data_IF_451939578587
#
_entry.id   IF_451939578587
#
_cell.length_a   1.000
_cell.length_b   1.000
_cell.length_c   1.000
_cell.angle_alpha   90.00
_cell.angle_beta   90.00
_cell.angle_gamma   90.00
#
_symmetry.space_group_name_H-M   'P 1'
#
loop_
_entity.id
_entity.type
_entity.pdbx_description
1 polymer ?
#
# COMPACT_ATOMS: atom_id res chain seq x y z
N UNK A 1 -42.18 -34.53 -0.50
CA UNK A 1 -42.74 -33.32 -0.89
C UNK A 1 -42.12 -31.99 -0.12
N UNK A 2 -41.02 -31.41 -0.07
CA UNK A 2 -40.49 -30.17 -0.01
C UNK A 2 -38.93 -29.64 -0.13
N UNK A 3 -38.88 -29.67 -1.57
CA UNK A 3 -37.21 -29.04 -2.57
C UNK A 3 -37.81 -28.09 -3.01
N UNK A 4 -38.46 -26.99 -3.15
CA UNK A 4 -38.55 -25.69 -3.85
C UNK A 4 -38.80 -24.37 -2.86
N UNK A 5 -37.86 -24.07 -2.59
CA UNK A 5 -37.58 -22.39 -2.35
C UNK A 5 -35.98 -22.01 -2.75
N UNK A 6 -35.72 -22.40 -3.96
CA UNK A 6 -34.84 -21.36 -4.34
C UNK A 6 -34.77 -20.66 -5.81
N UNK A 7 -36.00 -19.27 -5.25
CA UNK A 7 -36.04 -18.59 -6.21
C UNK A 7 -36.38 -16.81 -5.58
N UNK A 8 -34.69 -16.13 -5.97
CA UNK A 8 -35.36 -14.95 -6.02
C UNK A 8 -33.72 -14.62 -6.47
N UNK A 9 -33.94 -14.03 -7.76
CA UNK A 9 -33.08 -12.32 -7.79
C UNK A 9 -32.13 -13.05 -8.24
N UNK A 10 -31.93 -14.23 -10.11
CA UNK A 10 -31.46 -13.95 -11.00
C UNK A 10 -31.92 -12.59 -11.72
N UNK A 11 -32.05 -11.50 -11.74
CA UNK A 11 -32.00 -10.35 -12.44
C UNK A 11 -31.43 -10.38 -13.60
N UNK A 12 -31.71 -10.95 -14.51
CA UNK A 12 -30.48 -10.63 -16.40
C UNK A 12 -30.98 -9.23 -16.30
N UNK A 13 -29.92 -8.56 -15.53
CA UNK A 13 -29.13 -7.49 -16.09
C UNK A 13 -28.24 -7.69 -17.49
N UNK A 14 -29.36 -7.05 -18.31
CA UNK A 14 -28.75 -6.96 -19.87
C UNK A 14 -27.62 -5.76 -19.98
N UNK A 15 -26.12 -6.51 -19.73
CA UNK A 15 -24.88 -5.58 -19.69
C UNK A 15 -25.20 -4.73 -21.14
N UNK A 16 -25.59 -3.93 -20.93
CA UNK A 16 -25.71 -2.77 -22.37
C UNK A 16 -24.27 -2.05 -22.35
N UNK A 17 -23.34 -2.38 -23.00
CA UNK A 17 -21.99 -2.07 -22.75
C UNK A 17 -22.55 -0.52 -23.64
N UNK A 18 -21.77 0.86 -22.35
CA UNK A 18 -21.98 2.16 -23.01
C UNK A 18 -20.88 2.33 -24.00
N UNK A 19 -21.86 3.11 -24.61
CA UNK A 19 -20.29 3.41 -26.02
C UNK A 19 -19.48 4.45 -25.44
N UNK A 20 -18.99 4.37 -24.48
CA UNK A 20 -18.23 5.67 -24.12
C UNK A 20 -17.31 4.39 -22.77
N UNK A 21 -17.13 3.07 -23.25
CA UNK A 21 -15.98 2.60 -21.99
C UNK A 21 -14.50 3.12 -22.31
N UNK A 22 -14.11 4.69 -22.04
CA UNK A 22 -12.52 4.83 -22.18
C UNK A 22 -11.62 4.26 -21.19
N UNK A 23 -11.53 2.94 -21.68
CA UNK A 23 -11.10 2.07 -21.07
C UNK A 23 -10.19 1.76 -21.67
N UNK A 24 -8.64 1.44 -21.99
CA UNK A 24 -7.90 1.61 -22.95
C UNK A 24 -8.01 -0.10 -23.42
N UNK A 25 -8.13 -0.45 -24.82
CA UNK A 25 -8.50 -2.01 -25.81
C UNK A 25 -6.75 -2.43 -25.05
N UNK A 26 -7.29 -3.43 -24.66
CA UNK A 26 -5.89 -4.41 -23.93
C UNK A 26 -5.15 -5.07 -24.86
N UNK A 27 -3.83 -4.02 -25.67
CA UNK A 27 -2.99 -4.72 -26.50
C UNK A 27 -2.89 -5.61 -26.68
N UNK A 28 -2.72 -6.83 -27.06
CA UNK A 28 -1.64 -8.17 -26.76
C UNK A 28 -0.76 -8.32 -26.34
N UNK A 29 0.04 -7.09 -26.78
CA UNK A 29 1.51 -6.87 -26.51
C UNK A 29 1.91 -5.77 -25.42
N UNK A 30 0.64 -5.82 -24.37
CA UNK A 30 0.99 -5.17 -22.88
C UNK A 30 1.58 -6.07 -21.83
N UNK A 31 2.25 -5.08 -21.41
CA UNK A 31 2.66 -5.74 -20.03
C UNK A 31 1.71 -6.38 -18.96
N UNK A 32 2.23 -8.00 -18.59
CA UNK A 32 1.15 -8.56 -18.09
C UNK A 32 0.83 -7.82 -16.85
N UNK A 33 1.59 -6.98 -16.41
CA UNK A 33 1.14 -6.23 -15.08
C UNK A 33 0.24 -5.31 -15.63
N UNK A 34 0.16 -4.53 -16.14
CA UNK A 34 -0.54 -3.26 -16.74
C UNK A 34 -2.04 -3.89 -16.90
N UNK A 35 -2.00 -5.32 -17.75
CA UNK A 35 -3.46 -5.71 -17.85
C UNK A 35 -4.19 -6.93 -16.46
N UNK A 36 -3.70 -6.68 -15.61
CA UNK A 36 -3.40 -7.04 -14.28
C UNK A 36 -4.31 -5.17 -13.58
N UNK A 37 -3.79 -4.54 -13.13
CA UNK A 37 -3.74 -2.93 -13.59
C UNK A 37 -4.88 -2.39 -13.59
N UNK A 38 -5.37 -2.98 -15.09
CA UNK A 38 -6.46 -2.62 -15.77
C UNK A 38 -7.89 -3.46 -15.27
N UNK A 39 -7.66 -4.46 -15.03
CA UNK A 39 -8.59 -5.37 -14.30
C UNK A 39 -9.02 -5.13 -12.87
N UNK A 40 -8.20 -4.85 -11.91
CA UNK A 40 -8.32 -4.16 -10.37
C UNK A 40 -8.61 -2.66 -11.04
N UNK A 41 -8.29 -1.93 -11.70
CA UNK A 41 -9.39 -0.73 -12.32
C UNK A 41 -10.95 -0.77 -12.53
N UNK A 42 -10.73 -1.86 -12.99
CA UNK A 42 -12.12 -2.18 -13.46
C UNK A 42 -13.13 -2.92 -12.03
N UNK A 43 -12.68 -3.56 -11.19
CA UNK A 43 -13.10 -4.37 -10.60
C UNK A 43 -13.73 -3.33 -9.50
N UNK A 44 -12.22 -2.07 -9.39
CA UNK A 44 -12.99 -0.79 -8.02
C UNK A 44 -13.90 -0.04 -8.52
N UNK A 45 -13.83 0.14 -10.09
CA UNK A 45 -15.01 0.76 -10.91
C UNK A 45 -16.34 0.62 -10.18
N UNK A 46 -16.35 -0.99 -9.93
CA UNK A 46 -17.47 -1.51 -10.29
C UNK A 46 -18.02 -1.89 -8.57
N UNK A 47 -17.12 -1.66 -7.97
CA UNK A 47 -16.86 -1.88 -6.72
C UNK A 47 -17.67 -0.43 -5.94
N UNK A 48 -16.87 0.63 -6.61
CA UNK A 48 -17.44 2.05 -6.23
C UNK A 48 -19.07 2.33 -6.38
N UNK A 49 -19.21 2.23 -7.72
CA UNK A 49 -20.13 2.47 -8.72
C UNK A 49 -21.66 1.63 -7.37
N UNK A 50 -21.51 0.79 -6.50
CA UNK A 50 -22.42 0.41 -5.56
C UNK A 50 -22.49 1.63 -4.37
N UNK A 51 -21.98 2.27 -4.32
CA UNK A 51 -22.20 3.41 -3.63
C UNK A 51 -22.44 5.10 -4.28
N UNK A 52 -23.05 5.80 -3.40
CA UNK A 52 -23.42 7.27 -4.19
C UNK A 52 -21.91 7.58 -3.93
N UNK A 53 -21.54 8.86 -4.97
CA UNK A 53 -20.24 9.16 -5.29
C UNK A 53 -19.67 9.83 -4.22
N UNK A 54 -20.85 10.81 -3.54
CA UNK A 54 -20.63 11.69 -1.85
C UNK A 54 -19.98 10.38 -1.22
N UNK A 55 -19.99 9.35 -1.23
CA UNK A 55 -19.75 8.28 0.08
C UNK A 55 -18.34 7.35 -0.37
N UNK A 56 -17.96 7.47 -1.41
CA UNK A 56 -16.73 6.75 -2.15
C UNK A 56 -15.91 7.44 -1.29
N UNK A 57 -15.47 8.54 -0.99
CA UNK A 57 -14.58 8.99 -0.14
C UNK A 57 -14.80 8.99 1.36
N UNK A 58 -15.64 8.18 1.66
CA UNK A 58 -15.94 8.27 3.54
C UNK A 58 -15.76 6.72 3.62
N UNK A 59 -16.20 5.81 3.03
CA UNK A 59 -16.62 4.36 2.64
C UNK A 59 -15.14 3.56 2.41
N UNK A 60 -14.54 4.45 1.40
CA UNK A 60 -13.58 3.56 0.80
C UNK A 60 -12.69 4.92 0.00
N UNK A 61 -12.01 5.68 0.91
CA UNK A 61 -10.75 6.40 0.75
C UNK A 61 -9.63 6.06 -0.62
N UNK A 62 -9.13 4.87 0.10
CA UNK A 62 -7.96 3.91 -0.16
C UNK A 62 -8.32 3.22 -1.95
N UNK A 63 -9.95 2.66 -1.65
CA UNK A 63 -9.87 2.13 -3.05
C UNK A 63 -10.24 3.33 -4.23
N UNK A 64 -11.26 4.29 -3.58
CA UNK A 64 -11.49 5.87 -4.43
C UNK A 64 -9.82 6.40 -5.14
N UNK A 65 -9.18 6.44 -4.25
CA UNK A 65 -7.92 7.15 -4.44
C UNK A 65 -6.55 6.63 -5.55
N UNK A 66 -6.91 4.72 -5.10
CA UNK A 66 -6.47 3.92 -6.35
C UNK A 66 -6.82 4.16 -7.26
N UNK A 67 -8.31 4.18 -7.80
CA UNK A 67 -9.24 4.20 -8.76
C UNK A 67 -8.64 5.65 -9.51
N UNK A 68 -9.14 6.54 -8.73
CA UNK A 68 -8.23 8.04 -9.63
C UNK A 68 -6.58 8.05 -10.03
N UNK A 69 -5.87 7.37 -9.22
CA UNK A 69 -4.43 7.21 -10.01
C UNK A 69 -4.41 6.07 -11.03
N UNK A 70 -5.17 5.12 -10.87
CA UNK A 70 -5.12 3.70 -12.21
C UNK A 70 -5.94 4.14 -13.39
N UNK A 71 -6.61 5.48 -13.47
CA UNK A 71 -7.51 5.35 -14.42
C UNK A 71 -6.71 6.80 -15.54
N UNK A 72 -5.82 7.81 -14.66
CA UNK A 72 -4.80 8.58 -14.86
C UNK A 72 -3.96 8.32 -15.67
N UNK A 73 -2.85 7.21 -14.62
CA UNK A 73 -1.80 6.54 -14.88
C UNK A 73 -2.07 5.71 -16.23
N UNK A 74 -2.70 4.60 -16.52
CA UNK A 74 -2.73 3.76 -17.24
C UNK A 74 -3.26 3.98 -18.56
N UNK A 75 -3.75 5.36 -18.83
CA UNK A 75 -4.71 5.87 -20.09
C UNK A 75 -3.04 6.71 -20.46
N UNK A 76 -2.53 7.25 -19.89
CA UNK A 76 -1.39 8.52 -20.26
C UNK A 76 -0.14 7.69 -20.58
N UNK A 77 0.00 6.32 -19.83
CA UNK A 77 1.57 6.19 -19.11
C UNK A 77 1.90 4.59 -19.66
N UNK A 78 0.20 3.60 -19.66
CA UNK A 78 0.08 2.80 -19.51
C UNK A 78 1.06 2.00 -18.54
N UNK A 79 1.34 2.74 -17.62
CA UNK A 79 2.01 2.14 -15.75
C UNK A 79 1.80 2.61 -14.76
N UNK A 80 1.64 2.52 -13.71
CA UNK A 80 1.16 3.01 -12.56
C UNK A 80 2.42 3.49 -11.30
N UNK A 81 2.51 4.23 -10.75
CA UNK A 81 3.46 4.78 -9.82
C UNK A 81 2.80 4.57 -8.03
N UNK A 82 1.35 3.95 -8.06
CA UNK A 82 1.05 3.29 -7.29
C UNK A 82 1.98 2.97 -5.94
N UNK A 83 1.92 3.04 -4.83
CA UNK A 83 3.00 2.10 -4.02
C UNK A 83 2.15 0.68 -3.65
N UNK A 84 2.63 -0.18 -3.33
CA UNK A 84 2.54 -1.61 -2.27
C UNK A 84 1.48 -0.93 -1.39
N UNK A 85 1.67 -0.32 -0.61
CA UNK A 85 0.54 0.20 0.82
C UNK A 85 -0.50 0.83 0.22
N UNK A 86 -0.90 1.48 -0.87
CA UNK A 86 -1.69 2.05 -1.64
C UNK A 86 -2.74 0.73 -1.91
N UNK A 87 -1.82 -0.31 -2.63
CA UNK A 87 -2.61 -1.50 -3.33
C UNK A 87 -3.44 -2.24 -1.99
N UNK A 88 -2.59 -2.20 -1.17
CA UNK A 88 -2.25 -3.11 0.09
C UNK A 88 -4.27 -2.42 0.47
N UNK A 89 -3.86 -1.40 0.92
CA UNK A 89 -4.93 -0.90 1.76
C UNK A 89 -6.66 -0.44 1.14
N UNK A 90 -6.12 -0.09 0.20
CA UNK A 90 -6.97 -0.20 -1.25
C UNK A 90 -8.36 -1.73 -1.47
N UNK A 91 -7.24 -2.93 -1.58
CA UNK A 91 -7.67 -4.35 -1.14
C UNK A 91 -8.25 -4.33 0.23
N UNK A 92 -7.55 -4.28 1.28
CA UNK A 92 -8.88 -4.53 2.55
C UNK A 92 -10.19 -3.65 2.30
N UNK A 93 -9.63 -2.71 2.21
CA UNK A 93 -11.06 -2.16 2.10
C UNK A 93 -12.69 -2.90 1.61
N UNK A 94 -12.14 -3.24 0.19
CA UNK A 94 -12.65 -3.81 -0.58
C UNK A 94 -12.75 -5.39 -0.85
N UNK A 95 -12.14 -6.29 -0.16
CA UNK A 95 -11.81 -7.74 -0.22
C UNK A 95 -13.18 -8.84 0.12
N UNK A 96 -14.19 -7.69 0.50
CA UNK A 96 -15.46 -8.56 0.75
C UNK A 96 -16.38 -8.22 -0.67
N UNK A 97 -16.37 -7.21 -1.12
CA UNK A 97 -17.48 -7.33 -2.47
C UNK A 97 -16.50 -6.93 -3.35
N UNK A 98 -15.24 -7.20 -3.79
CA UNK A 98 -14.90 -7.69 -5.47
C UNK A 98 -15.08 -9.13 -5.45
N UNK A 99 -14.80 -9.47 -6.91
CA UNK A 99 -15.34 -10.61 -7.48
C UNK A 99 -13.81 -11.01 -7.19
N UNK A 100 -14.13 -12.69 -7.66
CA UNK A 100 -12.81 -13.47 -7.40
C UNK A 100 -11.78 -13.24 -8.42
N UNK A 101 -12.14 -12.51 -9.68
CA UNK A 101 -10.83 -12.78 -10.72
C UNK A 101 -10.21 -11.18 -10.13
N UNK A 102 -10.86 -9.89 -10.18
CA UNK A 102 -9.95 -9.49 -9.15
C UNK A 102 -9.78 -8.73 -8.21
N UNK A 103 -9.79 -10.11 -7.24
CA UNK A 103 -8.93 -10.06 -6.23
C UNK A 103 -7.67 -11.25 -6.20
N UNK A 104 -7.71 -12.09 -7.08
CA UNK A 104 -6.74 -13.24 -7.87
C UNK A 104 -5.60 -11.61 -8.88
N UNK A 105 -6.50 -10.50 -9.59
CA UNK A 105 -5.21 -10.17 -9.84
C UNK A 105 -4.55 -8.64 -8.96
N UNK A 106 -5.45 -8.47 -8.02
CA UNK A 106 -4.87 -7.33 -6.91
C UNK A 106 -4.00 -7.91 -5.93
N UNK A 107 -3.87 -9.36 -6.03
CA UNK A 107 -2.55 -9.92 -5.29
C UNK A 107 -1.41 -10.13 -6.10
N UNK A 108 -1.94 -10.37 -7.63
CA UNK A 108 -0.65 -10.42 -8.55
C UNK A 108 0.11 -8.88 -8.25
N UNK A 109 -0.76 -7.92 -8.40
CA UNK A 109 -0.13 -6.27 -8.69
C UNK A 109 0.51 -6.61 -7.40
N UNK A 110 0.13 -6.96 -5.79
CA UNK A 110 0.75 -6.19 -5.16
C UNK A 110 1.82 -7.06 -4.55
N UNK A 111 1.87 -8.22 -5.14
CA UNK A 111 3.05 -9.45 -5.56
C UNK A 111 4.46 -8.33 -5.92
N UNK A 112 4.16 -8.28 -7.62
CA UNK A 112 4.68 -7.80 -8.65
C UNK A 112 5.20 -5.93 -7.60
N UNK A 113 4.43 -5.22 -7.07
CA UNK A 113 5.28 -3.92 -6.58
C UNK A 113 5.45 -4.33 -5.11
N UNK A 114 6.00 -5.39 -4.86
CA UNK A 114 6.23 -5.70 -2.90
C UNK A 114 7.70 -5.59 -3.67
N UNK A 115 7.87 -6.40 -4.89
CA UNK A 115 8.77 -7.05 -5.21
C UNK A 115 10.24 -6.03 -5.66
N UNK A 116 9.02 -4.64 -6.75
CA UNK A 116 9.56 -4.11 -7.07
C UNK A 116 10.66 -2.82 -6.14
N UNK A 117 8.93 -2.92 -5.17
CA UNK A 117 9.87 -1.28 -4.26
C UNK A 117 11.03 -2.26 -3.05
N UNK A 118 10.85 -3.22 -3.02
CA UNK A 118 12.11 -4.61 -1.77
C UNK A 118 13.14 -4.05 -2.86
N UNK A 119 13.52 -4.34 -4.43
CA UNK A 119 14.32 -4.57 -4.77
C UNK A 119 15.50 -2.75 -5.23
N UNK A 120 14.32 -1.96 -5.09
CA UNK A 120 14.90 -0.36 -5.12
C UNK A 120 14.94 0.10 -3.70
N UNK A 121 14.52 -0.75 -2.68
CA UNK A 121 14.99 -0.31 -1.67
C UNK A 121 16.35 -0.94 -0.62
N UNK A 122 17.08 -1.91 -1.64
CA UNK A 122 18.03 -2.87 -1.59
C UNK A 122 18.96 -1.61 -2.84
N UNK A 123 18.73 -1.15 -3.62
CA UNK A 123 19.82 0.02 -4.52
C UNK A 123 19.76 1.05 -3.74
N UNK A 124 18.93 1.69 -2.84
CA UNK A 124 19.43 2.84 -2.03
C UNK A 124 19.38 2.97 -0.86
N UNK A 125 19.76 1.55 0.00
CA UNK A 125 21.42 1.76 1.29
C UNK A 125 22.56 2.09 0.32
N UNK A 126 22.63 3.51 1.10
CA UNK A 126 23.82 3.93 0.92
C UNK A 126 24.92 3.42 1.06
N UNK A 127 26.30 2.93 0.15
CA UNK A 127 27.49 2.17 0.84
C UNK A 127 27.91 2.99 1.47
N UNK A 128 27.50 2.71 2.70
CA UNK A 128 28.50 3.19 3.89
C UNK A 128 29.75 2.83 3.41
N UNK A 129 30.36 3.94 3.18
CA UNK A 129 31.43 4.02 3.06
C UNK A 129 32.28 3.65 4.22
N UNK A 130 32.91 2.51 4.21
CA UNK A 130 33.85 2.09 5.57
C UNK A 130 35.17 3.30 6.26
N UNK A 131 34.55 4.13 6.13
CA UNK A 131 35.02 5.60 7.15
C UNK A 131 34.93 5.60 8.75
N UNK A 132 35.76 4.67 9.39
CA UNK A 132 35.84 4.30 10.61
C UNK A 132 36.43 3.19 11.24
N UNK A 133 37.34 2.53 10.18
CA UNK A 133 39.00 2.35 11.10
C UNK A 133 38.81 2.44 12.93
N UNK A 134 38.19 2.10 13.73
CA UNK A 134 38.51 2.80 14.91
C UNK A 134 39.88 2.01 15.15
N UNK A 135 40.61 3.01 14.97
CA UNK A 135 41.95 2.66 15.63
C UNK A 135 41.69 3.14 17.55
N UNK A 136 42.39 1.98 18.09
CA UNK A 136 42.42 2.17 19.40
C UNK A 136 42.90 2.88 19.88
N UNK A 137 42.73 4.18 20.15
CA UNK A 137 43.59 5.04 21.01
C UNK A 137 43.14 4.51 22.44
N UNK A 138 43.81 3.82 22.98
CA UNK A 138 44.21 3.50 24.62
C UNK A 138 44.67 4.76 25.08
N UNK A 139 44.01 5.24 26.02
CA UNK A 139 44.52 6.28 26.90
C UNK A 139 45.07 5.31 28.35
N UNK A 140 46.29 5.70 28.15
CA UNK A 140 47.11 5.29 29.55
C UNK A 140 46.57 6.19 30.38
N UNK A 141 46.20 5.78 31.32
CA UNK A 141 46.16 6.55 32.48
C UNK A 141 46.56 5.53 33.70
N UNK A 142 47.89 5.67 34.13
CA UNK A 142 48.81 5.63 34.99
C UNK A 142 47.93 5.95 36.36
N UNK A 143 48.19 4.69 37.44
CA UNK A 143 47.69 4.66 38.71
C UNK A 143 48.35 6.03 39.41
N UNK A 144 47.51 6.86 40.54
CA UNK A 144 47.76 6.50 41.59
C UNK A 144 46.48 7.00 42.32
N UNK A 145 46.46 6.69 43.87
CA UNK A 145 44.99 6.61 44.85
C UNK A 145 45.42 7.84 45.98
N UNK A 146 44.72 9.00 46.63
CA UNK A 146 44.50 9.57 47.80
C UNK A 146 43.34 9.72 48.15
N UNK A 147 43.36 8.85 49.00
CA UNK A 147 41.93 8.95 49.94
C UNK A 147 41.53 10.41 50.12
N UNK A 148 40.18 10.49 50.23
CA UNK A 148 39.32 10.59 51.30
C UNK A 148 38.89 11.79 52.04
N UNK A 149 38.09 12.55 52.97
CA UNK A 149 36.68 12.78 52.84
C UNK A 149 36.14 14.04 53.42
N UNK A 150 35.13 14.68 53.10
CA UNK A 150 34.95 15.83 54.15
C UNK A 150 33.11 15.91 53.34
N UNK A 151 32.32 15.99 54.31
CA UNK A 151 31.11 16.90 55.12
C UNK A 151 30.34 17.77 54.25
N UNK A 152 29.04 17.81 53.51
CA UNK A 152 28.09 18.46 54.56
C UNK A 152 26.65 18.82 54.05
N UNK A 153 25.76 18.65 53.86
CA UNK A 153 24.52 19.22 54.14
C UNK A 153 24.05 20.49 53.37
N UNK A 154 23.15 20.84 52.74
CA UNK A 154 22.10 21.87 52.61
C UNK A 154 20.72 21.47 52.23
N UNK A 155 20.12 21.49 53.04
CA UNK A 155 18.33 20.83 52.86
C UNK A 155 18.01 22.19 52.81
N UNK A 156 16.85 22.60 51.41
CA UNK A 156 15.80 23.60 51.17
C UNK A 156 14.69 22.94 50.69
N UNK A 157 13.61 23.43 51.60
CA UNK A 157 12.07 23.30 50.72
C UNK A 157 11.37 24.67 50.85
N UNK A 158 10.75 24.38 49.54
CA UNK A 158 9.64 25.53 49.62
C UNK A 158 9.00 25.24 48.47
N UNK A 159 7.82 24.74 48.06
CA UNK A 159 6.46 25.06 48.59
C UNK A 159 5.77 26.54 47.83
N UNK A 160 5.82 26.75 46.92
CA UNK A 160 3.49 27.40 46.73
C UNK A 160 3.27 26.94 45.47
#
# INVERSE_FOLDING_TARGET
>A
MLTEMISLIARNGIWRAAGHTELPLLSREANPVSNQLLVVAGGLALALSRCAAEDHAKLYPRAAQLYTLLRRELKIHGRTSASSSLILEAFHETSEILDPNTRRAFQKCLEARSQFDRAKALQREPVRSPEGAYTSFVPMSEDAPTSAPHSSVKRSTASS
#
